data_IF_418592680584
#
_entry.id   IF_418592680584
#
_cell.length_a   1.000
_cell.length_b   1.000
_cell.length_c   1.000
_cell.angle_alpha   90.00
_cell.angle_beta   90.00
_cell.angle_gamma   90.00
#
_symmetry.space_group_name_H-M   'P 1'
#
loop_
_entity.id
_entity.type
_entity.pdbx_description
1 polymer ?
#
# COMPACT_ATOMS: atom_id res chain seq x y z
N UNK A 1 -3.73 -27.40 -13.31
CA UNK A 1 -3.50 -27.45 -13.37
C UNK A 1 -2.92 -26.62 -12.89
N UNK A 2 -2.76 -26.18 -13.19
CA UNK A 2 -2.11 -25.54 -13.15
C UNK A 2 -2.20 -24.40 -12.85
N UNK A 3 -2.54 -23.83 -13.48
CA UNK A 3 -3.07 -22.57 -13.39
C UNK A 3 -3.00 -21.99 -11.82
N UNK A 4 -2.86 -22.94 -11.14
CA UNK A 4 -2.87 -22.96 -9.69
C UNK A 4 -1.47 -21.96 -9.86
N UNK A 5 -0.60 -22.86 -10.31
CA UNK A 5 0.32 -21.83 -9.76
C UNK A 5 0.83 -20.69 -9.71
N UNK A 6 -0.01 -19.88 -10.86
CA UNK A 6 0.14 -18.72 -11.37
C UNK A 6 -0.14 -17.89 -10.47
N UNK A 7 -1.74 -18.48 -9.84
CA UNK A 7 -2.38 -17.90 -8.76
C UNK A 7 -1.58 -17.73 -7.63
N UNK A 8 -0.28 -19.08 -6.74
CA UNK A 8 0.01 -18.25 -6.13
C UNK A 8 0.94 -17.51 -6.57
N UNK A 9 1.97 -17.58 -7.33
CA UNK A 9 2.71 -16.45 -7.90
C UNK A 9 2.11 -15.46 -6.99
N UNK A 10 0.57 -14.73 -7.84
CA UNK A 10 0.58 -13.44 -7.76
C UNK A 10 0.22 -13.32 -6.20
N UNK A 11 -0.25 -14.57 -5.32
CA UNK A 11 -0.81 -14.03 -4.07
C UNK A 11 0.50 -13.81 -3.83
N UNK A 12 2.04 -14.47 -3.54
CA UNK A 12 2.63 -14.49 -2.71
C UNK A 12 2.97 -12.93 -3.12
N UNK A 13 3.42 -12.57 -4.11
CA UNK A 13 4.14 -10.96 -4.48
C UNK A 13 2.76 -10.51 -3.80
N UNK A 14 1.62 -10.42 -3.92
CA UNK A 14 0.61 -9.59 -3.02
C UNK A 14 1.05 -9.36 -1.81
N UNK A 15 1.53 -10.53 -1.35
CA UNK A 15 1.33 -10.82 0.43
C UNK A 15 2.86 -10.02 0.93
N UNK A 16 3.95 -10.19 0.45
CA UNK A 16 4.72 -9.88 1.05
C UNK A 16 5.38 -8.40 0.35
N UNK A 17 4.26 -7.49 -0.19
CA UNK A 17 4.65 -5.86 -0.62
C UNK A 17 3.64 -5.17 0.01
N UNK A 18 2.85 -5.29 1.31
CA UNK A 18 1.90 -4.12 1.26
C UNK A 18 2.40 -3.70 2.70
N UNK A 19 2.02 -2.43 3.27
CA UNK A 19 2.02 -1.86 4.18
C UNK A 19 1.21 -0.54 4.92
N UNK A 20 0.91 -0.47 5.92
CA UNK A 20 -0.43 0.95 6.36
C UNK A 20 0.57 1.41 7.10
N UNK A 21 0.59 2.65 7.13
CA UNK A 21 1.31 3.67 7.87
C UNK A 21 0.16 4.68 8.18
N UNK A 22 0.34 5.09 9.52
CA UNK A 22 -0.88 6.28 9.83
C UNK A 22 0.23 7.69 9.48
N UNK A 23 -0.41 9.07 8.97
CA UNK A 23 0.57 10.01 9.25
C UNK A 23 0.11 11.45 9.51
N UNK A 24 0.33 12.49 9.48
CA UNK A 24 -0.52 13.45 9.54
C UNK A 24 -0.94 13.64 8.85
N UNK A 25 -2.49 14.36 8.62
CA UNK A 25 -3.42 15.26 6.91
C UNK A 25 -2.29 16.11 6.40
N UNK A 26 -1.63 17.02 7.10
CA UNK A 26 -0.89 17.60 6.72
C UNK A 26 0.29 16.91 5.62
N UNK A 27 0.53 15.58 5.99
CA UNK A 27 2.08 15.32 5.73
C UNK A 27 1.37 14.06 4.45
N UNK A 28 0.30 13.90 4.25
CA UNK A 28 -0.25 12.80 3.68
C UNK A 28 0.51 12.94 2.29
N UNK A 29 0.60 14.06 1.07
CA UNK A 29 0.77 14.32 0.16
C UNK A 29 1.98 13.85 -0.14
N UNK A 30 2.88 14.48 0.83
CA UNK A 30 4.46 14.29 0.83
C UNK A 30 4.53 12.83 0.81
N UNK A 31 4.08 12.28 1.90
CA UNK A 31 3.91 10.82 1.98
C UNK A 31 3.87 9.94 0.92
N UNK A 32 2.45 10.15 -0.02
CA UNK A 32 1.95 9.39 -0.70
C UNK A 32 3.24 9.81 -2.19
N UNK A 33 3.67 10.95 -2.40
CA UNK A 33 4.58 11.13 -3.20
C UNK A 33 5.87 10.35 -2.98
N UNK A 34 6.21 9.96 -2.23
CA UNK A 34 7.95 9.35 -1.56
C UNK A 34 7.55 7.82 -1.56
N UNK A 35 6.31 7.39 -1.37
CA UNK A 35 6.11 6.05 -1.86
C UNK A 35 5.66 5.82 -3.27
N UNK A 36 5.31 6.81 -4.19
CA UNK A 36 4.93 6.50 -5.17
C UNK A 36 6.55 6.30 -6.26
N UNK A 37 7.75 7.25 -5.67
CA UNK A 37 8.81 7.13 -6.29
C UNK A 37 9.79 5.97 -5.81
N UNK A 38 9.18 5.22 -4.94
CA UNK A 38 9.67 3.68 -4.36
C UNK A 38 9.09 2.74 -5.19
N UNK A 39 7.84 2.81 -5.89
CA UNK A 39 7.10 1.87 -6.89
C UNK A 39 5.46 1.69 -5.99
N UNK A 40 5.70 1.97 -4.78
CA UNK A 40 4.33 1.86 -4.31
C UNK A 40 3.01 2.55 -4.65
N UNK A 41 2.05 1.17 -4.50
CA UNK A 41 1.02 1.80 -4.93
C UNK A 41 -0.11 2.23 -3.78
N UNK A 42 -1.24 3.02 -3.78
CA UNK A 42 -2.10 3.55 -2.95
C UNK A 42 -2.89 2.44 -2.81
N UNK A 43 -3.80 1.95 -1.74
CA UNK A 43 -4.69 1.35 -2.13
C UNK A 43 -5.58 1.93 -1.38
N UNK A 44 -5.48 2.08 -0.26
CA UNK A 44 -6.88 2.58 0.84
C UNK A 44 -6.36 3.91 1.74
N UNK A 45 -7.05 5.14 1.59
CA UNK A 45 -7.29 6.18 2.68
C UNK A 45 -8.13 6.33 3.44
N UNK A 46 -7.77 6.04 4.74
CA UNK A 46 -8.77 6.45 5.73
C UNK A 46 -8.57 7.58 6.78
N UNK A 47 -9.33 8.48 7.44
CA UNK A 47 -9.04 9.64 8.04
C UNK A 47 -9.60 8.75 9.92
N UNK A 48 -8.61 9.18 10.46
CA UNK A 48 -8.85 9.05 12.19
C UNK A 48 -8.17 10.06 12.93
N UNK A 49 -9.35 10.37 13.79
CA UNK A 49 -8.69 11.53 14.57
C UNK A 49 -7.88 12.68 13.99
N UNK A 50 -7.82 13.23 13.27
CA UNK A 50 -6.77 14.04 12.73
C UNK A 50 -6.21 13.54 12.14
N UNK A 51 -5.77 12.39 11.78
CA UNK A 51 -4.68 11.48 11.41
C UNK A 51 -5.37 10.72 9.62
N UNK A 52 -4.24 10.19 9.00
CA UNK A 52 -4.81 9.97 7.81
C UNK A 52 -3.93 8.47 7.88
N UNK A 53 -4.91 7.51 7.73
CA UNK A 53 -4.33 5.63 7.62
C UNK A 53 -3.83 5.54 6.06
N UNK A 54 -3.27 5.40 5.52
CA UNK A 54 -2.84 4.70 4.23
C UNK A 54 -2.31 3.56 3.95
N UNK A 55 -2.67 2.36 3.30
CA UNK A 55 -2.33 1.36 2.93
C UNK A 55 -1.70 1.35 1.68
N UNK A 56 -0.33 1.08 1.59
CA UNK A 56 0.54 1.15 0.04
C UNK A 56 0.38 -0.43 -0.30
N UNK A 57 1.01 -0.97 -1.52
CA UNK A 57 1.07 -2.00 -2.25
C UNK A 57 2.15 -2.38 -3.28
N UNK A 58 2.81 -2.64 -3.18
CA UNK A 58 4.08 -2.96 -4.19
C UNK A 58 4.26 -3.95 -4.98
#
# INVERSE_FOLDING_TARGET
>A
MKLTDEQIASIMVKDGKSKTILVDKSEVTKVIEDHKKEGWKLLKKSEINGRTKLTFEK
#
